data_IF_461485124488
#
_entry.id   IF_461485124488
#
_cell.length_a   1.000
_cell.length_b   1.000
_cell.length_c   1.000
_cell.angle_alpha   90.00
_cell.angle_beta   90.00
_cell.angle_gamma   90.00
#
_symmetry.space_group_name_H-M   'P 1'
#
loop_
_entity.id
_entity.type
_entity.pdbx_description
1 polymer ?
#
# COMPACT_ATOMS: atom_id res chain seq x y z
N UNK A 1 -1.39 7.59 -0.87
CA UNK A 1 -2.21 6.61 -2.21
C UNK A 1 -3.75 6.23 -1.08
N UNK A 2 -4.31 5.58 -1.97
CA UNK A 2 -6.02 5.68 -1.70
C UNK A 2 -5.77 3.69 -0.87
N UNK A 3 -7.12 3.98 -0.88
CA UNK A 3 -8.20 2.65 -0.24
C UNK A 3 -9.33 2.61 -1.20
N UNK A 4 -9.94 1.52 -1.20
CA UNK A 4 -10.66 0.99 -2.04
C UNK A 4 -11.91 0.06 -1.79
N UNK A 5 -12.97 0.34 -1.88
CA UNK A 5 -14.30 -0.70 -1.79
C UNK A 5 -14.59 -2.12 -2.36
N UNK A 6 -13.23 -1.80 -3.71
CA UNK A 6 -13.93 -3.13 -4.79
C UNK A 6 -12.47 -2.69 -5.31
N UNK A 7 -11.99 -5.00 -5.82
CA UNK A 7 -10.75 -4.86 -6.72
C UNK A 7 -10.50 -4.13 -8.03
N UNK A 8 -11.56 -4.37 -8.64
CA UNK A 8 -12.04 -3.22 -9.82
C UNK A 8 -11.31 -1.71 -9.45
N UNK A 9 -11.72 -1.27 -8.57
CA UNK A 9 -11.47 0.22 -8.33
C UNK A 9 -10.13 0.11 -7.69
N UNK A 10 -9.55 -0.85 -7.59
CA UNK A 10 -8.19 -0.96 -6.27
C UNK A 10 -7.16 -0.63 -7.91
N UNK A 11 -7.32 -1.63 -8.99
CA UNK A 11 -6.94 -1.64 -10.44
C UNK A 11 -6.26 -0.43 -11.14
N UNK A 12 -8.61 0.12 -11.50
CA UNK A 12 -8.37 1.63 -12.01
C UNK A 12 -7.71 2.64 -11.23
N UNK A 13 -7.63 2.76 -10.03
CA UNK A 13 -6.84 3.30 -9.12
C UNK A 13 -5.32 3.30 -9.14
N UNK A 14 -4.63 1.94 -9.07
CA UNK A 14 -3.22 1.49 -9.87
C UNK A 14 -3.18 2.71 -10.66
N UNK A 15 -3.54 1.97 -11.98
CA UNK A 15 -3.22 2.33 -13.41
C UNK A 15 -3.26 4.05 -13.50
N UNK A 16 -4.13 4.94 -13.01
CA UNK A 16 -4.62 6.75 -12.80
C UNK A 16 -2.92 7.02 -11.92
N UNK A 17 -2.69 6.27 -10.69
CA UNK A 17 -1.80 6.80 -9.70
C UNK A 17 -0.23 6.63 -10.75
N UNK A 18 0.06 5.52 -11.37
CA UNK A 18 0.77 5.29 -11.94
C UNK A 18 1.52 5.69 -13.26
N UNK A 19 0.31 6.61 -13.85
CA UNK A 19 0.48 7.13 -15.27
C UNK A 19 0.53 8.30 -15.09
N UNK A 20 -0.09 8.80 -14.05
CA UNK A 20 -0.25 10.27 -13.99
C UNK A 20 0.96 10.64 -12.61
N UNK A 21 1.80 9.87 -11.72
CA UNK A 21 3.14 10.00 -11.31
C UNK A 21 4.37 9.19 -11.76
N UNK A 22 4.03 8.94 -12.41
CA UNK A 22 4.90 7.69 -13.45
C UNK A 22 6.25 8.39 -12.92
N UNK A 23 7.34 9.21 -12.96
CA UNK A 23 8.40 9.79 -12.68
C UNK A 23 8.83 9.30 -11.24
N UNK A 24 7.33 9.46 -10.23
CA UNK A 24 7.81 9.08 -9.21
C UNK A 24 7.83 7.79 -8.72
N UNK A 25 6.91 7.00 -9.26
CA UNK A 25 6.31 5.81 -8.92
C UNK A 25 6.55 4.54 -9.68
N UNK A 26 7.50 5.04 -10.78
CA UNK A 26 8.09 3.74 -12.19
C UNK A 26 9.27 3.25 -11.34
N UNK A 27 9.93 3.71 -10.43
CA UNK A 27 11.13 2.97 -9.92
C UNK A 27 10.24 1.96 -8.72
N UNK A 28 9.13 2.65 -8.60
CA UNK A 28 8.47 1.63 -7.00
C UNK A 28 6.84 0.60 -7.66
N UNK A 29 7.42 -0.94 -7.17
CA UNK A 29 6.12 -1.16 -7.07
C UNK A 29 5.04 -1.44 -6.68
N UNK A 30 4.12 -1.70 -7.33
CA UNK A 30 2.47 -1.05 -6.70
C UNK A 30 2.25 -2.51 -5.72
N UNK A 31 2.22 -2.43 -4.80
CA UNK A 31 1.70 -2.89 -3.41
C UNK A 31 0.27 -2.58 -2.87
N UNK A 32 -0.51 -3.89 -3.12
CA UNK A 32 -1.91 -4.16 -2.88
C UNK A 32 -1.80 -4.73 -1.40
N UNK A 33 -2.92 -4.71 -1.04
CA UNK A 33 -3.12 -5.00 0.53
C UNK A 33 -4.81 -5.28 0.69
N UNK A 34 -5.39 -5.96 1.35
CA UNK A 34 -6.71 -6.54 1.76
C UNK A 34 -6.45 -6.29 3.35
N UNK A 35 -7.55 -5.29 3.80
CA UNK A 35 -7.60 -4.89 5.31
C UNK A 35 -9.15 -5.09 5.64
N UNK A 36 -9.44 -5.56 6.34
CA UNK A 36 -10.99 -5.79 7.07
C UNK A 36 -10.81 -5.35 8.84
N UNK A 37 -11.48 -3.94 8.90
CA UNK A 37 -11.58 -3.21 9.78
C UNK A 37 -12.65 -4.26 10.68
N UNK A 38 -13.40 -4.59 10.23
CA UNK A 38 -14.26 -5.43 11.12
C UNK A 38 -15.74 -4.66 11.10
N UNK A 39 -16.45 -4.77 11.87
CA UNK A 39 -17.68 -3.77 12.42
C UNK A 39 -17.03 -2.79 13.24
N UNK A 40 -17.34 -1.76 13.18
CA UNK A 40 -16.45 -0.91 14.23
C UNK A 40 -17.90 0.30 13.86
N UNK A 41 -17.60 0.91 15.54
CA UNK A 41 -19.39 1.64 15.83
C UNK A 41 -18.64 3.61 14.73
N UNK A 42 -17.49 3.33 14.77
CA UNK A 42 -17.26 4.75 14.06
C UNK A 42 -15.88 4.26 12.65
N UNK A 43 -16.45 4.67 11.32
CA UNK A 43 -15.93 4.58 10.24
C UNK A 43 -14.44 4.67 10.22
N UNK A 44 -13.43 4.08 9.19
CA UNK A 44 -14.22 3.13 8.23
C UNK A 44 -13.91 2.16 8.92
N UNK A 45 -15.07 1.36 8.36
CA UNK A 45 -15.43 -0.52 9.10
C UNK A 45 -15.52 -1.26 7.32
N UNK A 46 -15.37 -2.39 7.86
CA UNK A 46 -15.93 -3.17 7.00
C UNK A 46 -14.42 -3.54 5.98
N UNK A 47 -14.33 -3.97 5.13
CA UNK A 47 -13.24 -4.35 3.89
C UNK A 47 -12.67 -3.28 3.15
N UNK A 48 -11.36 -3.60 2.73
CA UNK A 48 -11.02 -2.71 2.16
C UNK A 48 -10.17 -3.14 1.04
N UNK A 49 -9.50 -2.82 -0.25
CA UNK A 49 -8.33 -2.91 -1.15
C UNK A 49 -7.58 -1.82 -1.08
N UNK A 50 -6.49 -1.42 -0.47
CA UNK A 50 -5.64 -0.73 -0.89
C UNK A 50 -4.18 -0.85 -1.37
N UNK A 51 -3.98 0.91 -1.98
CA UNK A 51 -2.43 0.79 -2.58
C UNK A 51 -1.52 1.32 -2.26
N UNK A 52 -0.65 1.01 -2.28
CA UNK A 52 0.51 1.35 -1.53
C UNK A 52 1.62 1.36 -2.78
N UNK A 53 2.82 2.61 -2.53
CA UNK A 53 4.26 2.24 -3.29
C UNK A 53 5.42 1.56 -2.48
N UNK A 54 6.18 0.79 -3.27
CA UNK A 54 7.41 0.01 -2.69
C UNK A 54 7.36 -1.20 -3.18
N UNK A 55 8.36 -1.77 -2.82
CA UNK A 55 9.25 -1.66 -1.89
C UNK A 55 9.91 -0.67 -0.94
N UNK A 56 10.25 -0.20 0.13
CA UNK A 56 10.78 1.14 0.22
C UNK A 56 12.17 0.81 1.17
N UNK A 57 12.91 1.03 1.24
CA UNK A 57 14.11 0.52 1.91
C UNK A 57 14.31 1.00 3.48
N UNK A 58 13.16 1.83 3.72
CA UNK A 58 13.73 2.48 5.03
C UNK A 58 12.94 3.83 5.29
N UNK A 59 12.30 4.24 6.66
CA UNK A 59 11.44 5.42 6.35
C UNK A 59 11.70 6.65 6.04
N UNK A 60 13.42 6.68 5.87
CA UNK A 60 13.65 7.91 5.02
C UNK A 60 13.38 7.98 3.87
N UNK A 61 13.18 6.87 2.80
CA UNK A 61 13.39 6.91 1.86
C UNK A 61 11.23 6.93 1.30
N UNK A 62 10.78 6.60 2.69
CA UNK A 62 9.17 6.68 2.70
C UNK A 62 9.11 8.13 2.85
N UNK A 63 9.84 8.85 3.98
CA UNK A 63 9.73 10.44 3.37
C UNK A 63 10.12 11.00 2.00
N UNK A 64 10.89 10.70 1.64
CA UNK A 64 11.18 11.62 0.90
C UNK A 64 9.88 11.18 -0.13
N UNK A 65 9.57 10.20 -0.80
CA UNK A 65 8.86 10.11 -1.64
C UNK A 65 7.98 10.30 -1.79
N UNK A 66 7.11 10.35 0.07
CA UNK A 66 5.96 10.92 0.10
C UNK A 66 6.14 12.65 0.22
N UNK A 67 7.00 13.23 0.23
CA UNK A 67 7.00 14.43 0.01
C UNK A 67 7.08 14.70 -1.13
N UNK A 68 7.65 14.33 -2.44
CA UNK A 68 7.65 14.42 -3.77
C UNK A 68 6.54 14.17 -4.14
N UNK A 69 5.77 13.32 -3.61
CA UNK A 69 4.12 12.78 -3.98
C UNK A 69 3.54 14.12 -3.35
N UNK A 70 3.41 14.57 -2.16
CA UNK A 70 2.37 16.23 -1.97
C UNK A 70 2.97 16.95 -2.62
N UNK A 71 4.39 17.22 -3.37
CA UNK A 71 4.88 18.39 -4.27
C UNK A 71 4.03 18.32 -5.69
N UNK A 72 4.05 17.40 -5.97
CA UNK A 72 2.81 16.61 -7.52
C UNK A 72 1.33 16.97 -7.10
N UNK A 73 1.34 17.02 -5.85
CA UNK A 73 -0.63 17.09 -5.37
C UNK A 73 -1.11 15.95 -5.25
N UNK A 74 -0.55 15.02 -5.08
CA UNK A 74 -0.89 13.57 -4.65
C UNK A 74 -1.25 13.49 -3.00
N UNK A 75 -1.73 12.64 -2.62
CA UNK A 75 -2.59 12.31 -1.44
C UNK A 75 -1.11 11.23 -1.18
N UNK A 76 -0.27 11.19 -0.05
CA UNK A 76 0.26 10.62 1.03
C UNK A 76 -0.11 10.22 2.00
N UNK A 77 -0.05 9.45 2.82
CA UNK A 77 0.54 8.77 4.17
C UNK A 77 1.44 7.74 4.48
N UNK A 78 2.14 7.92 5.39
CA UNK A 78 3.59 6.50 5.16
C UNK A 78 2.85 6.04 6.54
N UNK A 79 2.86 4.73 6.58
CA UNK A 79 2.63 3.78 7.26
C UNK A 79 3.11 2.58 7.79
N UNK A 80 3.66 1.71 8.32
CA UNK A 80 3.95 0.41 8.64
C UNK A 80 3.39 -0.66 7.66
N UNK A 81 4.59 -1.36 7.11
CA UNK A 81 4.51 -2.56 5.83
C UNK A 81 3.07 -3.29 5.86
N UNK A 82 2.16 -3.47 4.76
CA UNK A 82 1.45 -4.46 4.88
C UNK A 82 1.61 -5.73 4.16
N UNK A 83 0.32 -6.62 4.48
CA UNK A 83 0.79 -7.67 3.66
C UNK A 83 0.14 -7.94 2.25
N UNK A 84 0.84 -8.72 1.64
CA UNK A 84 0.29 -8.17 0.00
C UNK A 84 -1.20 -8.86 -0.37
N UNK A 85 -1.90 -8.00 -1.01
CA UNK A 85 -2.94 -8.64 -1.94
C UNK A 85 -3.47 -10.64 -2.26
N UNK A 86 -4.25 -11.10 -1.75
CA UNK A 86 -4.10 -12.22 -1.94
C UNK A 86 -3.28 -13.24 -1.07
N UNK A 87 -3.37 -14.85 -0.72
CA UNK A 87 -2.87 -15.39 -0.28
C UNK A 87 -1.16 -15.45 -1.00
N UNK A 88 -0.21 -15.18 -1.01
CA UNK A 88 0.88 -15.46 -0.95
C UNK A 88 1.45 -16.85 -0.10
N UNK A 89 2.06 -17.86 -0.73
CA UNK A 89 2.45 -18.96 -0.08
C UNK A 89 3.33 -18.76 1.01
N UNK A 90 2.78 -19.24 1.95
CA UNK A 90 3.96 -17.96 3.28
C UNK A 90 4.98 -18.06 2.91
N UNK A 91 5.43 -16.60 2.38
CA UNK A 91 7.11 -16.82 2.55
C UNK A 91 7.49 -17.02 4.30
N UNK A 92 8.63 -18.25 3.97
CA UNK A 92 9.45 -18.64 5.57
C UNK A 92 8.98 -18.36 6.51
N UNK A 93 8.04 -18.70 7.29
CA UNK A 93 8.39 -18.10 8.53
C UNK A 93 9.88 -19.21 8.71
N UNK A 94 10.62 -18.06 9.29
CA UNK A 94 12.04 -18.10 9.68
C UNK A 94 11.47 -18.72 11.13
N UNK A 95 12.10 -20.42 11.42
CA UNK A 95 11.71 -21.40 12.55
C UNK A 95 12.51 -20.15 13.69
N UNK A 96 11.54 -19.44 14.82
CA UNK A 96 11.99 -19.68 16.23
C UNK A 96 11.87 -21.18 17.09
N UNK A 97 13.42 -21.64 16.54
CA UNK A 97 13.61 -22.88 17.28
C UNK A 97 14.47 -22.51 18.98
N UNK A 98 13.75 -22.34 19.68
CA UNK A 98 14.70 -22.25 20.73
C UNK A 98 14.73 -23.66 20.86
N UNK A 99 16.60 -23.54 21.14
CA UNK A 99 17.34 -24.64 21.40
C UNK A 99 18.94 -24.21 22.57
#
# INVERSE_FOLDING_TARGET
MAAYRTKDQLIRGQKYYWDKYRIILEPLEPRRSEVDFGERKAPPGGFFYRLNAGPLRDLQQAREVCADLKAAGAPCWIRPPEPVEGRLPAAHKEDESDS
#
